data_IF_037447884495
#
_entry.id   IF_037447884495
#
_cell.length_a   1.000
_cell.length_b   1.000
_cell.length_c   1.000
_cell.angle_alpha   90.00
_cell.angle_beta   90.00
_cell.angle_gamma   90.00
#
_symmetry.space_group_name_H-M   'P 1'
#
loop_
_entity.id
_entity.type
_entity.pdbx_description
1 polymer ?
#
# COMPACT_ATOMS: atom_id res chain seq x y z
N UNK A 1 7.70 8.00 0.97
CA UNK A 1 6.45 6.88 -0.20
C UNK A 1 6.62 5.94 0.53
N UNK A 2 5.95 4.62 1.08
CA UNK A 2 5.72 3.43 1.66
C UNK A 2 5.92 2.46 0.84
N UNK A 3 6.51 1.69 1.46
CA UNK A 3 6.40 -0.06 0.88
C UNK A 3 5.10 -0.27 1.72
N UNK A 4 3.95 -0.77 1.07
CA UNK A 4 2.79 -1.21 0.94
C UNK A 4 2.26 -2.77 0.51
N UNK A 5 2.12 -3.74 1.06
CA UNK A 5 1.23 -4.65 0.65
C UNK A 5 0.02 -5.40 0.58
N UNK A 6 -0.32 -5.79 -0.12
CA UNK A 6 -1.49 -5.82 -0.71
C UNK A 6 -2.30 -7.25 -1.36
N UNK A 7 -3.12 -7.94 -0.96
CA UNK A 7 -3.56 -9.34 -1.38
C UNK A 7 -3.53 -8.78 -2.88
N UNK A 8 -3.14 -10.01 -3.46
CA UNK A 8 -3.17 -9.69 -5.30
C UNK A 8 -4.76 -9.80 -5.80
N UNK A 9 -5.78 -9.91 -5.22
CA UNK A 9 -6.90 -10.51 -5.70
C UNK A 9 -7.76 -8.80 -5.68
N UNK A 10 -6.67 -7.63 -4.42
CA UNK A 10 -7.23 -6.44 -4.55
C UNK A 10 -6.69 -5.60 -5.89
N UNK A 11 -5.47 -5.89 -6.24
CA UNK A 11 -5.22 -5.31 -7.01
C UNK A 11 -5.05 -5.34 -8.88
N UNK A 12 -6.34 -6.48 -8.76
CA UNK A 12 -6.18 -6.42 -10.62
C UNK A 12 -6.84 -6.08 -10.94
N UNK A 13 -8.08 -5.30 -10.65
CA UNK A 13 -9.32 -4.64 -11.51
C UNK A 13 -10.17 -3.72 -10.87
N UNK A 14 -9.72 -3.19 -9.87
CA UNK A 14 -10.28 -1.94 -8.87
C UNK A 14 -9.51 -1.22 -8.20
N UNK A 15 -8.80 -0.03 -9.05
CA UNK A 15 -8.10 1.09 -8.26
C UNK A 15 -8.59 1.74 -7.24
N UNK A 16 -9.81 2.24 -7.28
CA UNK A 16 -10.69 2.82 -6.08
C UNK A 16 -10.49 1.48 -4.77
N UNK A 17 -10.82 0.42 -4.82
CA UNK A 17 -10.31 -0.40 -3.58
C UNK A 17 -8.91 -0.46 -3.62
N UNK A 18 -8.26 -0.54 -4.19
CA UNK A 18 -6.60 -0.65 -3.91
C UNK A 18 -5.95 0.35 -3.51
N UNK A 19 -6.84 1.96 -3.61
CA UNK A 19 -6.71 3.25 -3.35
C UNK A 19 -7.18 3.17 -1.33
N UNK A 20 -7.93 2.42 -1.51
CA UNK A 20 -8.74 2.60 -0.12
C UNK A 20 -7.79 1.36 0.47
N UNK A 21 -7.70 0.72 0.03
CA UNK A 21 -6.69 -0.74 0.96
C UNK A 21 -5.11 -0.06 1.51
N UNK A 22 -4.55 0.61 -0.12
CA UNK A 22 -3.86 1.80 0.39
C UNK A 22 -3.49 2.87 1.89
N UNK A 23 -4.78 3.59 1.90
CA UNK A 23 -5.45 4.34 2.73
C UNK A 23 -5.67 3.72 4.09
N UNK A 24 -6.10 2.95 4.61
CA UNK A 24 -6.09 2.07 5.36
C UNK A 24 -5.33 1.37 5.76
N UNK A 25 -3.88 0.57 5.08
CA UNK A 25 -2.67 0.95 5.49
C UNK A 25 -1.80 1.42 6.43
N UNK A 26 -2.03 2.66 5.25
CA UNK A 26 -1.07 4.18 5.89
C UNK A 26 -1.33 4.75 7.31
N UNK A 27 -2.93 4.83 7.13
CA UNK A 27 -3.72 5.40 8.53
C UNK A 27 -3.25 4.54 9.63
N UNK A 28 -3.25 3.34 9.69
CA UNK A 28 -3.09 2.18 10.48
C UNK A 28 -1.77 2.68 11.01
N UNK A 29 -0.71 2.81 10.22
CA UNK A 29 1.02 2.96 10.57
C UNK A 29 1.71 4.52 10.95
N UNK A 30 0.75 5.73 10.64
CA UNK A 30 0.76 6.65 10.78
C UNK A 30 1.21 6.96 12.24
N UNK A 31 2.06 8.34 12.69
CA UNK A 31 2.35 8.61 13.77
C UNK A 31 1.38 9.04 14.84
N UNK A 32 1.13 8.88 15.83
CA UNK A 32 0.34 9.60 16.75
C UNK A 32 0.38 11.29 16.39
N UNK A 33 -0.69 12.25 16.23
CA UNK A 33 -0.91 13.56 15.84
C UNK A 33 -1.07 13.53 14.18
N UNK A 34 -0.74 12.45 13.60
CA UNK A 34 -1.09 12.40 11.84
C UNK A 34 -2.29 11.96 11.40
N UNK A 35 -3.28 12.51 10.83
CA UNK A 35 -4.07 11.63 10.09
C UNK A 35 -3.93 12.08 8.83
N UNK A 36 -3.94 10.80 7.79
CA UNK A 36 -4.03 10.96 6.65
C UNK A 36 -5.22 11.48 5.91
N UNK A 37 -4.66 12.65 4.50
CA UNK A 37 -5.68 12.85 3.82
C UNK A 37 -5.65 12.49 2.64
N UNK A 38 -4.99 11.85 2.02
CA UNK A 38 -5.15 11.21 0.58
C UNK A 38 -3.46 10.42 0.36
N UNK A 39 -4.58 9.19 -0.50
CA UNK A 39 -3.32 8.69 -1.32
C UNK A 39 -3.00 9.11 -2.67
N UNK A 40 -1.75 9.90 -3.39
CA UNK A 40 -1.29 10.83 -4.21
C UNK A 40 -1.19 9.90 -5.76
N UNK A 41 -0.30 8.97 -5.32
CA UNK A 41 0.08 8.28 -6.47
C UNK A 41 0.67 6.51 -5.98
N UNK A 42 0.69 5.76 -6.74
CA UNK A 42 1.48 4.47 -6.59
C UNK A 42 2.10 3.60 -7.60
N UNK A 43 2.83 2.79 -7.57
CA UNK A 43 3.77 2.26 -8.53
C UNK A 43 4.06 1.13 -8.08
N UNK A 44 3.75 -0.44 -8.75
CA UNK A 44 3.62 -1.79 -8.26
C UNK A 44 5.10 -2.21 -8.57
N UNK A 45 5.91 -2.82 -7.58
CA UNK A 45 7.20 -3.57 -7.33
C UNK A 45 8.12 -1.75 -7.24
N UNK A 46 7.80 -0.85 -6.84
CA UNK A 46 8.22 0.61 -6.69
C UNK A 46 8.76 0.84 -8.08
N UNK A 47 8.68 0.78 -9.14
CA UNK A 47 9.43 0.52 -10.53
C UNK A 47 10.76 0.02 -10.85
N UNK A 48 10.78 -1.47 -9.74
CA UNK A 48 11.70 -2.39 -9.87
C UNK A 48 12.25 -1.90 -8.99
N UNK A 49 12.22 -0.94 -8.39
CA UNK A 49 13.13 -0.73 -6.92
C UNK A 49 13.19 -2.06 -5.89
N UNK A 50 11.83 -2.61 -5.74
CA UNK A 50 11.03 -3.92 -4.82
C UNK A 50 12.28 -5.15 -5.59
N UNK A 51 13.51 -5.77 -4.88
CA UNK A 51 13.65 -7.07 -5.43
C UNK A 51 13.00 -7.94 -5.82
N UNK A 52 12.64 -8.81 -7.01
CA UNK A 52 11.45 -9.37 -7.31
C UNK A 52 11.43 -10.66 -6.65
N UNK A 53 11.54 -10.67 -5.71
CA UNK A 53 10.82 -12.26 -4.30
C UNK A 53 9.71 -11.93 -4.63
N UNK A 54 9.11 -11.64 -5.50
CA UNK A 54 7.49 -11.12 -5.46
C UNK A 54 6.46 -12.65 -5.76
N UNK A 55 7.04 -13.45 -6.35
CA UNK A 55 6.47 -14.88 -6.73
C UNK A 55 6.16 -15.68 -5.15
N UNK A 56 6.93 -15.55 -4.14
CA UNK A 56 7.03 -15.98 -3.00
C UNK A 56 6.42 -15.52 -1.45
N UNK A 57 5.84 -14.17 -1.81
CA UNK A 57 5.44 -13.71 -0.94
C UNK A 57 3.78 -13.96 -0.67
N UNK A 58 3.45 -14.40 0.68
CA UNK A 58 2.17 -15.16 0.50
C UNK A 58 1.45 -14.69 1.94
N UNK A 59 0.38 -14.41 2.22
CA UNK A 59 -0.15 -13.69 3.20
C UNK A 59 -0.42 -15.08 4.11
N UNK A 60 -0.71 -14.72 5.41
CA UNK A 60 -1.28 -15.82 6.56
C UNK A 60 -2.13 -16.89 5.77
N UNK A 61 -3.02 -16.72 4.61
CA UNK A 61 -4.05 -17.43 4.33
C UNK A 61 -3.07 -18.09 3.18
N UNK A 62 -2.16 -17.71 2.75
CA UNK A 62 -1.34 -18.68 1.75
C UNK A 62 -1.61 -17.88 -0.21
N UNK A 63 -2.32 -16.86 0.16
CA UNK A 63 -2.30 -15.07 -1.43
C UNK A 63 -1.42 -15.08 -1.42
N UNK A 64 -1.21 -14.80 -2.70
CA UNK A 64 -0.07 -14.41 -3.26
C UNK A 64 -0.44 -12.51 -2.35
N UNK A 65 0.85 -12.06 -2.49
CA UNK A 65 0.68 -10.59 -1.90
C UNK A 65 1.76 -10.02 -3.41
N UNK A 66 0.92 -8.65 -3.67
CA UNK A 66 1.70 -7.51 -3.97
C UNK A 66 2.18 -6.63 -3.34
N UNK A 67 3.21 -5.62 -4.05
CA UNK A 67 4.22 -4.91 -3.38
C UNK A 67 4.30 -3.41 -3.99
N UNK A 68 3.95 -2.37 -3.77
CA UNK A 68 3.61 -1.13 -4.17
C UNK A 68 4.57 0.07 -3.17
N UNK A 69 4.86 1.17 -4.23
CA UNK A 69 5.60 2.08 -3.66
C UNK A 69 4.43 3.07 -3.73
N UNK A 70 4.07 3.80 -2.35
CA UNK A 70 2.65 4.43 -2.44
C UNK A 70 3.28 6.10 -1.83
N UNK A 71 2.98 7.39 -2.36
CA UNK A 71 3.17 8.30 -2.21
C UNK A 71 1.34 8.74 -1.24
N UNK A 72 1.47 9.56 0.07
CA UNK A 72 0.85 10.06 0.17
C UNK A 72 0.93 11.35 0.99
N UNK A 73 -0.24 12.03 1.55
CA UNK A 73 -0.16 13.06 2.13
C UNK A 73 -0.84 13.10 3.39
N UNK A 74 -0.78 13.54 4.77
CA UNK A 74 -1.02 13.30 5.91
C UNK A 74 -0.97 15.24 6.49
N UNK A 75 -2.35 15.32 7.59
CA UNK A 75 -2.52 16.67 8.27
C UNK A 75 -1.88 15.89 9.61
N UNK A 76 -1.36 17.52 10.02
CA UNK A 76 -1.29 17.19 11.96
C UNK A 76 -2.27 17.53 12.49
N UNK A 77 -2.99 16.88 13.47
CA UNK A 77 -4.52 16.88 14.53
C UNK A 77 -3.54 17.34 15.35
N UNK A 78 -4.82 18.10 16.18
CA UNK A 78 -3.88 19.14 17.09
C UNK A 78 -4.41 18.26 18.26
#
# INVERSE_FOLDING_TARGET
MWDVRVTRDIGTYDLERLRAAFADIIAKQLAPGKRLLRVVTWCQDGGSLFRTRSSQMTSRTGQAMRRYAVAYEFVYTA
#
